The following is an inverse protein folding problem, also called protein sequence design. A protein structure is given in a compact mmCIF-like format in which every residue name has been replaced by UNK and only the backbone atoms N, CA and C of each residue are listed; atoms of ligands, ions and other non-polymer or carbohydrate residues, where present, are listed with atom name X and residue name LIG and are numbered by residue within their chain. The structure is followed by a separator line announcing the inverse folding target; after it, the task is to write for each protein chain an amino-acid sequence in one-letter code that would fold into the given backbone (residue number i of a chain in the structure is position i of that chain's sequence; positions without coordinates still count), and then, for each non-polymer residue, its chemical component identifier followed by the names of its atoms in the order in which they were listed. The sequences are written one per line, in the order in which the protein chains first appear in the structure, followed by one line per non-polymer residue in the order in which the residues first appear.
data_IF_992718872034
#
_entry.id   IF_992718872034
#
_cell.length_a   1.000
_cell.length_b   1.000
_cell.length_c   1.000
_cell.angle_alpha   90.00
_cell.angle_beta   90.00
_cell.angle_gamma   90.00
#
_symmetry.space_group_name_H-M   'P 1'
#
loop_
_entity.id
_entity.type
_entity.pdbx_description
1 polymer ?
#
# COMPACT_ATOMS: atom_id res chain seq x y z
N UNK A 1 -12.76 -20.45 11.93
CA UNK A 1 -12.87 -18.95 12.74
C UNK A 1 -14.07 -18.65 13.05
N UNK A 2 -14.31 -17.83 13.53
CA UNK A 2 -15.35 -17.37 14.67
C UNK A 2 -15.95 -16.61 14.55
N UNK A 3 -17.57 -15.79 14.27
CA UNK A 3 -17.81 -14.74 13.86
C UNK A 3 -16.73 -13.76 14.69
N UNK A 4 -16.69 -13.47 16.04
CA UNK A 4 -15.45 -12.66 16.31
C UNK A 4 -14.18 -12.16 15.84
N UNK A 5 -13.84 -13.64 15.38
CA UNK A 5 -12.42 -13.30 14.47
C UNK A 5 -12.69 -13.29 12.81
N UNK A 6 -13.97 -12.84 12.30
CA UNK A 6 -14.35 -12.66 11.18
C UNK A 6 -14.58 -11.18 11.11
N UNK A 7 -15.07 -10.24 12.33
CA UNK A 7 -15.20 -9.20 12.69
C UNK A 7 -14.08 -8.46 12.95
N UNK A 8 -13.43 -8.84 13.29
CA UNK A 8 -11.81 -8.52 14.02
C UNK A 8 -11.12 -8.15 12.37
N UNK A 9 -11.26 -9.01 11.42
CA UNK A 9 -10.24 -9.08 10.10
C UNK A 9 -11.05 -7.82 9.74
N UNK A 10 -12.32 -8.03 9.24
CA UNK A 10 -13.22 -7.01 9.03
C UNK A 10 -12.91 -5.63 9.12
N UNK A 11 -13.01 -5.38 10.44
CA UNK A 11 -12.59 -4.05 11.17
C UNK A 11 -11.26 -3.45 11.07
N UNK A 12 -10.48 -4.58 10.57
CA UNK A 12 -9.07 -4.27 10.55
C UNK A 12 -8.67 -3.48 8.97
N UNK A 13 -9.24 -4.35 8.18
CA UNK A 13 -9.46 -4.38 6.79
C UNK A 13 -9.63 -3.02 6.22
N UNK A 14 -10.99 -2.73 6.80
CA UNK A 14 -11.65 -1.46 6.64
C UNK A 14 -10.81 -0.46 7.33
N UNK A 15 -10.70 -0.15 8.42
CA UNK A 15 -9.59 0.42 8.79
C UNK A 15 -7.85 1.04 8.12
N UNK A 16 -7.43 -0.36 7.24
CA UNK A 16 -6.02 -0.14 6.54
C UNK A 16 -6.88 0.63 5.15
N UNK A 17 -7.60 0.34 4.82
CA UNK A 17 -8.13 1.14 3.30
C UNK A 17 -8.93 -0.19 2.60
N UNK A 18 -9.09 -1.25 2.97
CA UNK A 18 -9.64 -2.43 2.04
C UNK A 18 -11.00 -2.25 2.47
N UNK A 19 -12.04 -1.56 1.46
CA UNK A 19 -13.54 -0.63 1.40
C UNK A 19 -14.43 -1.56 1.05
N UNK A 20 -14.03 -2.78 0.08
CA UNK A 20 -14.68 -3.58 -0.25
C UNK A 20 -15.07 -4.75 0.44
N UNK A 21 -16.45 -5.18 0.61
CA UNK A 21 -17.22 -6.21 1.15
C UNK A 21 -16.01 -7.37 0.81
N UNK A 22 -15.97 -7.83 2.34
CA UNK A 22 -15.11 -9.33 1.97
C UNK A 22 -15.61 -10.63 1.62
N UNK A 23 -14.91 -10.90 0.49
CA UNK A 23 -15.13 -12.12 -0.23
C UNK A 23 -14.87 -13.48 0.81
N UNK A 24 -15.66 -14.26 1.38
CA UNK A 24 -15.36 -15.64 2.37
C UNK A 24 -14.43 -16.62 0.97
N UNK A 25 -13.75 -17.13 1.51
CA UNK A 25 -12.94 -18.16 0.72
C UNK A 25 -13.35 -19.71 1.76
N UNK A 26 -12.38 -20.79 1.46
CA UNK A 26 -12.96 -21.95 1.53
C UNK A 26 -12.07 -21.83 3.18
N UNK A 27 -10.99 -20.98 3.87
CA UNK A 27 -10.28 -21.04 4.39
C UNK A 27 -9.93 -19.48 4.98
N UNK A 28 -10.41 -18.31 4.59
CA UNK A 28 -10.59 -17.12 4.65
C UNK A 28 -11.39 -16.03 4.27
N UNK A 29 -10.69 -14.72 4.41
CA UNK A 29 -11.17 -13.50 3.63
C UNK A 29 -10.59 -12.89 2.65
N UNK A 30 -11.08 -12.44 1.65
CA UNK A 30 -10.33 -11.99 0.47
C UNK A 30 -10.91 -10.91 0.65
N UNK A 31 -9.80 -9.56 1.17
CA UNK A 31 -10.07 -8.03 1.01
C UNK A 31 -9.67 -7.56 -0.08
N UNK A 32 -10.26 -6.62 -0.42
CA UNK A 32 -9.99 -5.65 -1.71
C UNK A 32 -10.52 -4.19 -1.50
N UNK A 33 -9.90 -3.20 -2.53
CA UNK A 33 -10.33 -1.60 -2.29
C UNK A 33 -10.88 -0.97 -3.25
N UNK A 34 -11.53 -0.23 -3.43
CA UNK A 34 -12.18 0.88 -4.93
C UNK A 34 -10.67 1.58 -5.60
N UNK A 35 -9.88 2.21 -4.46
CA UNK A 35 -8.99 2.76 -5.33
C UNK A 35 -7.67 1.66 -5.21
N UNK A 36 -7.37 0.62 -5.66
CA UNK A 36 -6.10 -0.35 -6.13
C UNK A 36 -6.90 -1.73 -5.98
N UNK A 37 -6.45 -2.85 -7.49
CA UNK A 37 -6.96 -3.28 -7.80
C UNK A 37 -6.30 -5.10 -6.78
N UNK A 38 -5.30 -4.61 -5.98
CA UNK A 38 -4.74 -6.08 -5.57
C UNK A 38 -5.26 -6.20 -4.13
N UNK A 39 -5.37 -7.89 -3.96
CA UNK A 39 -5.75 -7.87 -2.89
C UNK A 39 -5.22 -8.87 -1.94
N UNK A 40 -5.93 -9.03 -0.77
CA UNK A 40 -5.22 -9.36 0.57
C UNK A 40 -6.01 -10.54 1.21
N UNK A 41 -5.84 -11.88 0.63
CA UNK A 41 -6.06 -13.24 1.80
C UNK A 41 -5.97 -13.19 2.81
N UNK A 42 -6.94 -13.22 3.94
CA UNK A 42 -6.54 -13.37 5.30
C UNK A 42 -6.72 -14.37 5.86
N UNK A 43 -6.19 -15.34 6.81
CA UNK A 43 -6.82 -16.36 7.43
C UNK A 43 -6.16 -16.60 8.73
N UNK A 44 -7.31 -17.23 9.90
CA UNK A 44 -7.00 -17.62 11.14
C UNK A 44 -6.13 -18.90 11.07
N UNK A 45 -4.66 -19.04 11.44
CA UNK A 45 -4.13 -20.79 11.45
C UNK A 45 -4.97 -21.15 12.76
N UNK A 46 -4.09 -20.29 14.13
CA UNK A 46 -4.50 -20.99 15.42
C UNK A 46 -4.27 -19.72 16.20
N UNK A 47 -5.13 -19.58 17.86
CA UNK A 47 -5.20 -18.65 18.39
C UNK A 47 -4.75 -17.16 17.13
N UNK A 48 -4.01 -16.36 17.93
CA UNK A 48 -3.67 -14.86 17.48
C UNK A 48 -3.36 -14.96 16.16
N UNK A 49 -2.24 -16.29 15.42
CA UNK A 49 -2.54 -16.03 14.77
C UNK A 49 -2.40 -16.37 13.15
N UNK A 50 -2.42 -14.75 12.39
CA UNK A 50 -3.25 -14.34 10.93
C UNK A 50 -1.99 -15.07 10.01
N UNK A 51 -2.54 -15.44 8.93
CA UNK A 51 -1.73 -16.07 7.74
C UNK A 51 -2.17 -14.96 6.50
N UNK A 52 -1.55 -13.93 5.97
CA UNK A 52 -1.87 -13.28 4.75
C UNK A 52 -1.32 -13.80 3.69
N UNK A 53 -2.04 -13.60 2.49
CA UNK A 53 -1.46 -13.94 1.11
C UNK A 53 -1.89 -12.61 0.16
N UNK A 54 -1.17 -12.21 -0.55
CA UNK A 54 -1.20 -11.17 -1.10
C UNK A 54 -1.20 -11.69 -2.89
N UNK A 55 -2.07 -10.65 -3.44
CA UNK A 55 -2.02 -11.37 -5.33
C UNK A 55 -0.93 -10.44 -5.50
N UNK A 56 0.06 -9.70 -5.37
CA UNK A 56 1.43 -9.27 -5.66
C UNK A 56 2.05 -9.25 -4.49
N UNK A 57 3.14 -9.90 -4.54
CA UNK A 57 4.67 -10.16 -3.76
C UNK A 57 5.02 -8.59 -2.92
N UNK A 58 5.00 -8.01 -4.06
CA UNK A 58 5.38 -6.59 -4.04
C UNK A 58 4.90 -5.73 -2.68
N UNK A 59 3.96 -5.88 -2.18
CA UNK A 59 3.42 -5.17 -1.19
C UNK A 59 3.56 -5.45 0.04
N UNK A 60 4.11 -6.95 0.08
CA UNK A 60 4.86 -7.21 2.10
C UNK A 60 6.31 -7.02 1.26
N UNK A 61 6.87 -6.76 0.66
CA UNK A 61 8.81 -6.80 0.60
C UNK A 61 9.08 -5.31 1.41
N UNK A 62 10.16 -6.10 2.40
CA UNK A 62 11.15 -6.74 2.35
C UNK A 62 10.43 -7.90 3.88
N UNK A 63 9.09 -8.45 3.71
CA UNK A 63 8.87 -8.48 4.91
C UNK A 63 9.28 -10.18 4.94
N UNK A 64 9.21 -10.93 5.52
CA UNK A 64 9.88 -12.33 5.57
C UNK A 64 8.40 -12.92 5.02
N UNK A 65 8.57 -13.95 3.91
CA UNK A 65 7.46 -14.76 3.64
C UNK A 65 7.76 -16.00 4.10
N UNK A 66 6.68 -16.62 4.75
CA UNK A 66 6.64 -18.02 5.19
C UNK A 66 6.59 -19.11 4.30
N UNK A 67 6.38 -20.40 4.68
CA UNK A 67 6.48 -21.33 3.29
C UNK A 67 5.14 -21.12 2.48
N UNK A 68 5.57 -20.85 1.29
CA UNK A 68 4.44 -21.38 0.67
C UNK A 68 3.29 -19.66 0.17
N UNK A 69 4.24 -18.83 0.38
CA UNK A 69 4.02 -17.04 -0.05
C UNK A 69 3.11 -16.59 1.03
N UNK A 70 3.05 -17.46 2.31
CA UNK A 70 1.91 -16.57 3.40
C UNK A 70 2.87 -15.65 4.31
N UNK A 71 2.34 -14.31 4.31
CA UNK A 71 2.69 -13.99 5.76
C UNK A 71 1.96 -13.96 6.98
N UNK A 72 2.86 -13.93 7.87
CA UNK A 72 2.33 -14.43 9.57
C UNK A 72 2.35 -12.94 10.18
N UNK A 73 1.48 -12.15 10.33
CA UNK A 73 0.91 -11.77 11.67
C UNK A 73 0.44 -12.03 12.80
N UNK A 74 1.17 -12.04 13.84
CA UNK A 74 0.86 -12.57 15.26
C UNK A 74 0.76 -11.48 15.82
N UNK A 75 -1.29 -11.50 16.24
CA UNK A 75 -2.03 -10.72 17.41
C UNK A 75 -2.42 -9.34 16.13
N UNK A 76 -3.97 -8.98 16.54
CA UNK A 76 -3.99 -7.78 15.78
C UNK A 76 -3.40 -6.72 15.50
N UNK A 77 -2.49 -6.19 16.48
CA UNK A 77 -1.68 -5.13 15.86
C UNK A 77 -0.86 -5.69 14.58
N UNK A 78 -0.42 -6.22 14.48
CA UNK A 78 0.44 -7.11 13.58
C UNK A 78 -0.35 -7.39 12.43
N UNK A 79 -1.54 -7.80 12.52
CA UNK A 79 -2.47 -7.57 11.23
C UNK A 79 -2.75 -5.98 10.79
N UNK A 80 -3.17 -5.54 11.59
CA UNK A 80 -3.22 -3.84 11.11
C UNK A 80 -1.47 -3.18 10.43
N UNK A 81 -0.78 -3.58 11.30
CA UNK A 81 0.59 -2.71 10.49
C UNK A 81 0.70 -3.57 9.05
N UNK A 82 0.23 -5.12 8.92
CA UNK A 82 0.66 -5.81 7.48
C UNK A 82 -0.07 -5.46 6.90
N UNK A 83 -1.52 -5.38 6.98
CA UNK A 83 -2.65 -4.39 5.97
C UNK A 83 -2.12 -3.37 5.40
N UNK A 84 -2.34 -2.22 6.57
CA UNK A 84 -1.51 -0.78 6.58
C UNK A 84 -0.71 -0.89 5.26
N UNK A 85 0.67 -1.78 5.89
CA UNK A 85 1.46 -1.75 4.69
C UNK A 85 0.92 -1.98 3.37
N UNK A 86 0.48 -3.25 3.10
CA UNK A 86 -0.13 -3.95 2.24
C UNK A 86 -0.78 -2.83 1.01
N UNK A 87 -2.14 -2.38 1.96
CA UNK A 87 -2.62 -1.17 1.49
C UNK A 87 -1.73 0.43 1.05
N UNK A 88 -0.45 0.41 1.99
CA UNK A 88 -0.03 1.75 1.41
C UNK A 88 1.23 1.47 -0.21
N UNK A 89 1.54 0.33 0.10
CA UNK A 89 2.63 -0.35 -1.25
C UNK A 89 1.22 -0.36 -1.88
N UNK A 90 0.35 -0.90 -2.16
CA UNK A 90 -0.81 -0.89 -3.08
C UNK A 90 -1.01 0.40 -3.81
N UNK A 91 -1.19 1.47 -3.01
CA UNK A 91 -1.83 2.81 -3.63
C UNK A 91 -0.58 3.39 -4.19
N UNK A 92 0.63 3.24 -4.32
CA UNK A 92 1.91 4.13 -4.12
C UNK A 92 3.28 3.00 -4.97
N UNK A 93 2.51 2.51 -5.33
CA UNK A 93 3.34 1.51 -6.63
C UNK A 93 4.00 1.99 -7.84
N UNK A 94 5.11 1.71 -8.03
CA UNK A 94 6.20 2.78 -9.15
C UNK A 94 4.81 3.12 -10.55
N UNK A 95 4.48 1.97 -11.07
CA UNK A 95 3.17 1.55 -12.19
C UNK A 95 2.17 2.75 -12.39
N UNK A 96 2.06 3.05 -10.94
CA UNK A 96 0.83 4.18 -11.00
C UNK A 96 1.08 5.45 -10.66
N UNK A 97 2.34 5.85 -9.87
CA UNK A 97 2.38 6.66 -10.01
C UNK A 97 2.99 7.54 -11.04
N UNK A 98 4.08 6.97 -12.03
CA UNK A 98 4.28 6.72 -13.60
C UNK A 98 2.80 7.11 -14.52
N UNK A 99 1.83 5.87 -14.63
CA UNK A 99 0.60 6.26 -15.13
C UNK A 99 -0.13 7.24 -14.94
N UNK A 100 0.07 8.17 -13.70
CA UNK A 100 -0.39 9.28 -13.22
C UNK A 100 0.10 10.22 -13.70
N UNK A 101 1.48 10.18 -14.39
CA UNK A 101 2.29 11.24 -14.90
C UNK A 101 1.97 11.15 -16.47
N UNK A 102 1.93 9.88 -16.70
CA UNK A 102 1.65 10.05 -18.28
C UNK A 102 0.36 10.62 -18.53
N UNK A 103 -0.40 10.05 -17.65
CA UNK A 103 -2.01 10.74 -18.12
C UNK A 103 -1.83 12.49 -17.80
N UNK A 104 -1.59 12.84 -16.48
CA UNK A 104 -1.48 14.31 -16.40
C UNK A 104 -0.27 15.02 -17.45
N UNK A 105 0.23 14.48 -18.39
CA UNK A 105 1.53 15.05 -19.70
C UNK A 105 0.92 14.82 -20.62
N UNK A 106 0.09 13.58 -21.03
CA UNK A 106 -0.52 12.98 -22.32
C UNK A 106 -0.43 14.33 -23.63
N UNK A 107 -1.00 15.32 -23.16
CA UNK A 107 -1.39 16.54 -24.14
C UNK A 107 -0.72 17.67 -24.06
N UNK A 108 1.05 17.56 -22.99
CA UNK A 108 1.60 18.70 -23.05
C UNK A 108 2.87 18.59 -24.12
N UNK A 109 2.89 20.03 -24.65
CA UNK A 109 4.52 19.95 -25.84
C UNK A 109 5.70 19.45 -25.03
N UNK A 110 6.87 19.31 -25.81
CA UNK A 110 7.98 18.79 -25.22
C UNK A 110 9.00 19.73 -26.08
N UNK A 111 8.32 20.19 -26.88
CA UNK A 111 9.38 20.97 -27.48
C UNK A 111 11.08 22.03 -26.99
N UNK A 112 10.47 22.71 -26.20
CA UNK A 112 11.02 23.74 -25.17
C UNK A 112 11.46 23.56 -24.00
N UNK A 113 12.46 23.83 -23.95
CA UNK A 113 13.05 23.41 -22.07
C UNK A 113 12.21 24.19 -21.20
N UNK A 114 11.69 25.50 -21.70
CA UNK A 114 10.61 25.70 -20.27
C UNK A 114 9.69 24.47 -20.04
N UNK A 115 9.00 23.84 -21.06
CA UNK A 115 8.22 22.53 -21.31
C UNK A 115 8.85 21.64 -20.72
N UNK A 116 9.80 21.25 -20.80
CA UNK A 116 11.04 20.11 -20.06
C UNK A 116 10.67 20.27 -18.24
N UNK A 117 11.20 21.45 -18.34
CA UNK A 117 11.36 22.02 -16.84
C UNK A 117 9.97 22.19 -16.05
N UNK A 118 9.06 22.13 -16.97
CA UNK A 118 7.42 22.24 -16.16
C UNK A 118 6.76 20.97 -16.04
N UNK A 119 7.10 19.74 -16.91
CA UNK A 119 7.10 18.33 -17.03
C UNK A 119 7.65 17.66 -15.89
N UNK A 120 8.96 18.27 -15.65
CA UNK A 120 9.97 17.56 -14.75
C UNK A 120 9.50 18.11 -13.06
N UNK A 121 8.86 19.34 -13.04
CA UNK A 121 8.34 19.50 -11.63
C UNK A 121 6.92 19.11 -11.39
N UNK A 122 6.23 18.42 -12.31
CA UNK A 122 5.18 17.77 -12.18
C UNK A 122 5.45 16.45 -11.90
N UNK A 123 6.58 15.87 -12.47
CA UNK A 123 7.09 14.64 -11.95
C UNK A 123 7.54 14.35 -10.25
N UNK A 124 8.57 15.31 -10.03
CA UNK A 124 8.77 15.79 -9.02
C UNK A 124 7.70 15.82 -8.01
N UNK A 125 6.16 16.46 -7.96
CA UNK A 125 4.96 17.18 -7.47
C UNK A 125 4.75 15.19 -7.25
N UNK A 126 4.11 15.62 -8.31
CA UNK A 126 3.79 13.72 -7.97
C UNK A 126 4.39 12.43 -7.23
N UNK A 127 5.47 12.34 -7.66
CA UNK A 127 6.36 11.52 -6.83
C UNK A 127 6.62 12.20 -5.24
N UNK A 128 6.49 13.30 -4.69
CA UNK A 128 6.06 13.77 -3.39
C UNK A 128 4.94 12.77 -2.75
N UNK A 129 3.74 13.37 -3.67
CA UNK A 129 2.54 13.12 -2.90
C UNK A 129 2.73 11.82 -2.50
N UNK A 130 2.87 10.76 -3.87
CA UNK A 130 3.43 9.52 -3.56
C UNK A 130 3.82 8.57 -2.25
N UNK A 131 5.30 9.82 -1.86
CA UNK A 131 5.85 9.07 -1.16
C UNK A 131 5.41 10.05 0.62
N UNK A 132 4.82 10.74 0.19
CA UNK A 132 3.59 11.21 1.50
C UNK A 132 2.50 10.26 2.08
N UNK A 133 1.67 10.00 1.15
CA UNK A 133 0.54 9.09 0.89
C UNK A 133 1.16 8.08 1.31
N UNK A 134 2.36 7.31 0.79
CA UNK A 134 3.08 6.21 1.47
C UNK A 134 3.30 5.89 2.74
N UNK A 135 4.18 7.03 3.25
CA UNK A 135 4.73 6.88 4.93
C UNK A 135 3.66 7.98 5.39
N UNK A 136 2.29 7.56 4.93
CA UNK A 136 1.07 8.84 5.74
C UNK A 136 1.95 10.29 6.37
N UNK A 137 2.64 10.75 5.61
CA UNK A 137 2.98 12.21 5.98
C UNK A 137 4.01 12.25 7.56
N UNK A 138 4.93 10.56 7.65
CA UNK A 138 5.93 10.70 8.10
C UNK A 138 6.95 10.38 8.01
N UNK A 139 8.47 10.48 8.88
CA UNK A 139 9.47 10.04 7.90
C UNK A 139 9.45 8.76 8.41
N UNK A 140 9.74 8.25 6.94
CA UNK A 140 10.16 6.59 7.25
C UNK A 140 11.60 5.76 8.39
N UNK A 141 12.28 6.80 8.79
CA UNK A 141 13.04 6.72 9.86
C UNK A 141 13.44 6.91 11.53
N UNK A 142 12.76 7.83 11.47
CA UNK A 142 12.34 9.26 12.55
C UNK A 142 10.64 9.19 13.17
N UNK A 143 9.98 8.78 12.09
CA UNK A 143 8.76 8.87 12.18
C UNK A 143 7.92 10.50 12.28
N UNK A 144 9.12 11.35 12.27
CA UNK A 144 8.82 12.97 12.26
C UNK A 144 7.02 13.25 11.30
N UNK A 145 6.48 13.91 12.07
CA UNK A 145 5.08 14.34 11.40
C UNK A 145 4.97 15.52 10.74
N UNK A 146 5.70 16.54 10.19
CA UNK A 146 6.40 17.52 9.87
C UNK A 146 6.54 17.79 8.57
N UNK A 147 5.78 17.81 7.61
CA UNK A 147 5.52 17.79 5.89
C UNK A 147 6.54 18.51 5.45
N UNK A 148 6.73 20.10 6.10
CA UNK A 148 7.41 20.70 5.46
C UNK A 148 8.96 20.61 5.62
N UNK A 149 9.13 19.53 6.76
CA UNK A 149 10.29 19.34 7.16
C UNK A 149 11.44 17.93 6.55
N UNK A 150 9.91 17.11 5.65
CA UNK A 150 10.01 15.70 5.05
C UNK A 150 10.35 16.66 3.34
N UNK A 151 11.29 15.43 3.02
CA UNK A 151 12.34 15.42 2.04
C UNK A 151 11.95 14.38 1.08
N UNK A 152 11.18 14.01 -0.10
CA UNK A 152 11.45 13.17 -0.83
C UNK A 152 12.60 13.15 -1.87
N UNK A 153 13.12 11.99 -1.45
CA UNK A 153 14.23 11.23 -2.24
C UNK A 153 14.20 9.92 -2.96
N UNK A 154 15.07 9.60 -3.93
CA UNK A 154 14.80 8.56 -4.32
C UNK A 154 16.04 7.58 -3.63
N UNK A 155 15.77 6.57 -4.04
CA UNK A 155 16.52 5.66 -3.20
C UNK A 155 17.59 5.19 -4.35
N UNK A 156 17.46 5.05 -5.59
CA UNK A 156 18.40 5.00 -6.44
C UNK A 156 18.82 6.31 -7.35
N UNK A 157 20.00 6.88 -7.01
CA UNK A 157 19.96 7.94 -7.97
C UNK A 157 20.27 8.16 -9.25
#
# INVERSE_FOLDING_TARGET
MTPLDRTRIEKAAADCGFDLPPALREHGLLLGSTRFPETVEVRLARGTRFELRVSDASLLEPLPLAQNGWTIAEGIPALYATLERAAATARTMPDRVAAQFHLATKSMPRSTEAERLVLQRMGQELFRRALLDYWRGRCCVTGLAVEELLRASHIKP
#
